data_IF_753471099992
#
_entry.id   IF_753471099992
#
_cell.length_a   1.000
_cell.length_b   1.000
_cell.length_c   1.000
_cell.angle_alpha   90.00
_cell.angle_beta   90.00
_cell.angle_gamma   90.00
#
_symmetry.space_group_name_H-M   'P 1'
#
loop_
_entity.id
_entity.type
_entity.pdbx_description
1 polymer ?
#
# COMPACT_ATOMS: atom_id res chain seq x y z
N UNK A 1 -4.88 23.51 -13.05
CA UNK A 1 -4.95 22.76 -11.61
C UNK A 1 -4.80 23.84 -10.20
N UNK A 2 -5.62 24.29 -9.47
CA UNK A 2 -5.45 25.17 -8.79
C UNK A 2 -4.68 24.34 -7.42
N UNK A 3 -3.46 24.82 -7.15
CA UNK A 3 -3.23 24.64 -5.89
C UNK A 3 -3.80 25.75 -4.77
N UNK A 4 -4.21 25.39 -3.64
CA UNK A 4 -4.89 26.22 -2.68
C UNK A 4 -3.48 26.91 -1.85
N UNK A 5 -2.84 28.08 -2.88
CA UNK A 5 -2.66 28.68 -2.45
C UNK A 5 -2.33 29.72 -1.15
N UNK A 6 -2.07 29.19 -0.02
CA UNK A 6 -2.16 30.17 1.25
C UNK A 6 -2.42 31.68 1.14
N UNK A 7 -3.12 32.73 0.66
CA UNK A 7 -2.99 33.85 0.11
C UNK A 7 -2.62 34.48 2.03
N UNK A 8 -1.23 34.56 2.27
CA UNK A 8 -0.75 35.49 3.40
C UNK A 8 -1.45 37.02 3.21
N UNK A 9 -1.24 37.95 2.29
CA UNK A 9 -1.63 38.34 2.04
C UNK A 9 -3.28 39.15 2.54
N UNK A 10 -4.23 38.14 2.24
CA UNK A 10 -5.44 38.59 2.49
C UNK A 10 -6.00 37.86 3.27
N UNK A 11 -5.61 36.80 3.72
CA UNK A 11 -5.47 36.49 5.49
C UNK A 11 -5.20 37.61 6.34
N UNK A 12 -4.34 38.29 6.33
CA UNK A 12 -3.71 39.31 7.30
C UNK A 12 -4.77 40.51 7.41
N UNK A 13 -5.27 40.98 5.97
CA UNK A 13 -6.33 41.92 5.99
C UNK A 13 -7.43 41.78 6.22
N UNK A 14 -7.95 40.40 6.05
CA UNK A 14 -9.19 39.87 6.78
C UNK A 14 -9.09 40.22 7.94
N UNK A 15 -8.02 39.84 9.06
CA UNK A 15 -7.52 39.94 9.96
C UNK A 15 -7.70 41.41 10.68
N UNK A 16 -6.68 41.89 9.71
CA UNK A 16 -6.86 43.38 9.95
C UNK A 16 -8.49 44.27 9.95
N UNK A 17 -9.27 43.57 9.55
CA UNK A 17 -10.34 44.25 9.49
C UNK A 17 -11.19 43.66 10.51
N UNK A 18 -10.85 42.56 11.02
CA UNK A 18 -11.47 41.89 12.15
C UNK A 18 -10.79 42.61 13.67
N UNK A 19 -10.52 43.77 13.54
CA UNK A 19 -9.85 44.74 14.80
C UNK A 19 -8.96 44.18 15.43
N UNK A 20 -7.83 43.36 14.23
CA UNK A 20 -6.56 42.75 15.03
C UNK A 20 -5.62 43.80 14.33
N UNK A 21 -4.38 43.97 15.40
CA UNK A 21 -3.32 44.74 14.78
C UNK A 21 -2.24 44.04 13.99
N UNK A 22 -2.04 45.30 12.78
CA UNK A 22 -1.44 44.72 11.38
C UNK A 22 -0.23 43.72 12.05
N UNK A 23 0.66 44.55 13.01
CA UNK A 23 2.29 43.52 13.25
C UNK A 23 1.65 41.93 13.76
N UNK A 24 0.46 42.03 14.74
CA UNK A 24 -0.11 40.77 14.92
C UNK A 24 -0.94 39.59 13.81
N UNK A 25 -1.70 40.31 13.39
CA UNK A 25 -2.04 39.84 11.88
C UNK A 25 -1.19 39.72 10.95
N UNK A 26 0.24 40.08 10.47
CA UNK A 26 1.32 39.41 9.64
C UNK A 26 2.13 38.48 10.40
N UNK A 27 2.56 38.35 11.83
CA UNK A 27 2.95 38.01 12.44
C UNK A 27 2.13 36.33 12.55
N UNK A 28 1.11 36.04 12.82
CA UNK A 28 0.39 35.09 12.00
C UNK A 28 -0.26 34.71 10.96
N UNK A 29 0.00 35.32 9.89
CA UNK A 29 -0.44 35.11 8.52
C UNK A 29 0.86 34.00 7.81
N UNK A 30 2.51 34.67 8.72
CA UNK A 30 3.90 34.29 8.56
C UNK A 30 3.35 32.77 8.76
N UNK A 31 3.44 32.99 9.92
CA UNK A 31 3.63 31.03 11.18
C UNK A 31 3.29 30.70 10.45
N UNK A 32 1.56 30.75 9.88
CA UNK A 32 0.24 29.61 9.15
C UNK A 32 0.77 29.39 8.03
N UNK A 33 1.53 30.38 7.40
CA UNK A 33 2.30 30.30 5.84
C UNK A 33 3.39 29.26 5.59
N UNK A 34 4.04 29.28 6.98
CA UNK A 34 5.35 27.95 7.11
C UNK A 34 4.79 26.52 7.77
N UNK A 35 3.84 26.73 8.30
CA UNK A 35 3.49 24.94 8.67
C UNK A 35 2.70 24.49 7.54
N UNK A 36 2.00 25.53 6.76
CA UNK A 36 1.32 25.21 5.56
C UNK A 36 2.46 24.80 4.52
N UNK A 37 3.45 25.25 4.56
CA UNK A 37 4.01 24.75 3.62
C UNK A 37 5.01 23.72 4.04
N UNK A 38 4.91 23.04 4.66
CA UNK A 38 5.73 22.14 5.35
C UNK A 38 4.57 20.85 5.15
N UNK A 39 3.38 21.00 5.34
CA UNK A 39 2.42 20.04 4.93
C UNK A 39 2.30 18.80 3.36
N UNK A 40 2.59 18.02 3.35
CA UNK A 40 1.71 17.29 2.12
C UNK A 40 0.93 17.59 1.08
N UNK A 41 0.80 17.94 -0.18
CA UNK A 41 -1.06 18.08 -0.71
C UNK A 41 -1.41 16.93 -1.25
N UNK A 42 -2.52 17.48 -0.77
CA UNK A 42 -3.76 16.48 -1.30
C UNK A 42 -3.25 15.26 -2.46
N UNK A 43 -2.50 15.91 -3.41
CA UNK A 43 -2.24 15.33 -4.74
C UNK A 43 -0.76 14.27 -3.98
N UNK A 44 0.41 14.61 -3.29
CA UNK A 44 1.05 14.06 -2.71
C UNK A 44 0.36 12.62 -2.28
N UNK A 45 -0.51 12.91 -1.12
CA UNK A 45 -0.91 12.19 -0.71
C UNK A 45 -2.08 10.90 -1.41
N UNK A 46 -2.78 11.43 -2.45
CA UNK A 46 -3.34 10.44 -3.15
C UNK A 46 -2.20 9.61 -4.10
N UNK A 47 -1.40 10.13 -4.36
CA UNK A 47 0.05 9.32 -5.06
C UNK A 47 0.29 8.30 -4.22
N UNK A 48 0.79 8.91 -2.62
CA UNK A 48 1.06 7.53 -1.99
C UNK A 48 0.00 6.98 -2.11
N UNK A 49 -1.15 7.02 -1.68
CA UNK A 49 -2.22 5.72 -1.22
C UNK A 49 -2.29 5.19 -2.72
N UNK A 50 -1.96 5.39 -3.97
CA UNK A 50 -2.18 4.60 -5.22
C UNK A 50 -0.93 3.80 -5.01
N UNK A 51 0.11 3.86 -4.73
CA UNK A 51 1.61 3.40 -5.05
C UNK A 51 1.14 2.36 -3.67
N UNK A 52 0.44 2.54 -2.69
CA UNK A 52 0.67 1.50 -1.69
C UNK A 52 -0.44 0.66 -2.21
N UNK A 53 -1.36 0.75 -3.06
CA UNK A 53 -2.39 -0.23 -3.76
C UNK A 53 -2.23 -1.04 -4.73
N UNK A 54 -0.83 -0.46 -5.62
CA UNK A 54 -0.39 -1.13 -5.90
C UNK A 54 0.50 -2.25 -5.84
N UNK A 55 1.18 -1.67 -4.89
CA UNK A 55 2.37 -2.88 -4.05
C UNK A 55 1.30 -3.75 -3.33
N UNK A 56 0.28 -3.43 -2.89
CA UNK A 56 -0.73 -4.19 -2.38
C UNK A 56 -1.20 -5.50 -3.21
N UNK A 57 -1.57 -4.97 -4.21
CA UNK A 57 -2.20 -5.68 -5.45
C UNK A 57 -1.20 -6.41 -6.13
N UNK A 58 0.11 -6.24 -6.30
CA UNK A 58 1.27 -6.65 -6.71
C UNK A 58 1.70 -8.21 -5.98
N UNK A 59 1.86 -7.82 -4.03
CA UNK A 59 2.25 -8.50 -3.35
C UNK A 59 0.94 -9.97 -3.20
N UNK A 60 -0.25 -9.55 -3.38
CA UNK A 60 -1.61 -10.36 -3.45
C UNK A 60 -1.52 -11.41 -4.39
N UNK A 61 -1.13 -10.85 -5.89
CA UNK A 61 -0.69 -11.45 -6.95
C UNK A 61 0.24 -12.55 -6.93
N UNK A 62 1.42 -11.88 -6.17
CA UNK A 62 2.53 -12.98 -6.17
C UNK A 62 2.20 -13.80 -5.09
N UNK A 63 1.61 -14.03 -3.73
CA UNK A 63 1.18 -15.05 -2.82
C UNK A 63 0.30 -15.81 -3.44
N UNK A 64 -0.89 -15.10 -4.22
CA UNK A 64 -1.83 -15.93 -4.87
C UNK A 64 -1.09 -17.44 -6.24
N UNK A 65 0.29 -16.59 -7.15
CA UNK A 65 0.84 -17.56 -7.39
C UNK A 65 1.33 -18.15 -6.98
N UNK A 66 2.01 -18.07 -5.83
CA UNK A 66 3.16 -18.87 -5.09
C UNK A 66 1.92 -20.37 -4.45
N UNK A 67 0.49 -19.96 -4.38
CA UNK A 67 -0.70 -20.84 -3.61
C UNK A 67 -0.63 -21.69 -4.29
N UNK A 68 -1.04 -21.36 -6.18
CA UNK A 68 -1.20 -22.14 -6.95
C UNK A 68 -0.39 -23.08 -7.34
N UNK A 69 1.21 -22.73 -7.15
CA UNK A 69 1.94 -23.69 -7.55
C UNK A 69 2.33 -24.63 -6.51
N UNK A 70 1.95 -24.89 -5.71
CA UNK A 70 1.85 -25.65 -3.91
C UNK A 70 0.76 -26.84 -4.19
N UNK A 71 -0.07 -26.48 -4.88
CA UNK A 71 -1.00 -27.42 -5.16
C UNK A 71 -0.52 -28.68 -6.33
N UNK A 72 -0.28 -28.29 -6.93
CA UNK A 72 -0.03 -29.24 -8.33
C UNK A 72 1.28 -30.39 -7.51
N UNK A 73 1.69 -29.55 -7.09
CA UNK A 73 3.83 -30.08 -6.38
C UNK A 73 2.97 -31.10 -5.20
N UNK A 74 2.03 -30.63 -4.95
CA UNK A 74 1.62 -32.01 -3.58
C UNK A 74 0.94 -32.54 -4.22
N UNK A 75 -0.27 -32.64 -5.18
CA UNK A 75 -0.31 -33.65 -6.03
C UNK A 75 0.26 -34.89 -6.86
N UNK A 76 1.03 -34.45 -7.38
CA UNK A 76 2.35 -35.23 -8.23
C UNK A 76 3.10 -35.59 -7.09
N UNK A 77 3.82 -35.29 -6.26
CA UNK A 77 4.17 -35.87 -4.45
C UNK A 77 3.63 -37.11 -4.18
N UNK A 78 2.61 -36.71 -3.69
CA UNK A 78 1.55 -37.74 -3.57
C UNK A 78 1.24 -38.97 -4.81
N UNK A 79 0.76 -38.60 -5.53
CA UNK A 79 0.67 -39.72 -6.73
C UNK A 79 2.09 -39.98 -6.73
N UNK A 80 3.28 -39.75 -6.58
CA UNK A 80 4.35 -40.95 -6.67
C UNK A 80 4.38 -41.77 -6.04
N UNK A 81 4.29 -41.13 -4.33
CA UNK A 81 4.23 -42.28 -3.33
C UNK A 81 3.24 -43.32 -3.16
N UNK A 82 2.39 -42.85 -3.85
CA UNK A 82 1.63 -43.73 -4.23
C UNK A 82 1.34 -45.11 -4.90
N UNK A 83 1.80 -44.85 -6.47
CA UNK A 83 2.39 -45.52 -6.95
C UNK A 83 3.60 -46.29 -6.85
N UNK A 84 4.14 -45.90 -6.07
CA UNK A 84 5.69 -46.54 -5.53
C UNK A 84 5.23 -47.39 -4.65
N UNK A 85 4.27 -47.31 -3.61
CA UNK A 85 3.90 -48.00 -2.44
C UNK A 85 3.07 -49.24 -3.06
N UNK A 86 1.66 -48.78 -4.17
CA UNK A 86 1.55 -49.83 -4.70
C UNK A 86 2.32 -50.82 -5.35
N UNK A 87 3.26 -50.58 -6.24
CA UNK A 87 4.30 -51.34 -7.04
C UNK A 87 4.95 -52.14 -6.23
N UNK A 88 5.64 -51.44 -4.77
CA UNK A 88 6.32 -52.34 -4.39
C UNK A 88 4.97 -53.59 -3.63
N UNK A 89 3.85 -53.30 -2.84
CA UNK A 89 2.91 -53.85 -2.65
C UNK A 89 2.79 -55.23 -3.13
N UNK A 90 2.49 -54.98 -4.80
CA UNK A 90 2.02 -55.96 -5.76
C UNK A 90 3.42 -56.88 -6.20
N UNK A 91 4.46 -56.16 -6.32
CA UNK A 91 5.26 -57.18 -6.32
C UNK A 91 5.79 -57.81 -4.99
N UNK A 92 5.61 -57.96 -3.67
CA UNK A 92 6.04 -58.55 -2.86
C UNK A 92 4.93 -59.48 -2.37
N UNK A 93 3.72 -59.44 -2.70
CA UNK A 93 2.43 -60.48 -2.65
C UNK A 93 2.63 -61.07 -3.84
N UNK A 94 2.83 -61.04 -5.21
CA UNK A 94 3.68 -62.03 -6.29
C UNK A 94 4.82 -62.99 -5.50
N UNK A 95 5.83 -62.44 -4.59
CA UNK A 95 6.68 -63.27 -4.43
C UNK A 95 6.01 -64.13 -3.20
N UNK A 96 5.08 -63.80 -2.61
CA UNK A 96 4.65 -64.54 -1.20
C UNK A 96 3.70 -65.44 -1.92
N UNK A 97 3.01 -65.14 -2.97
CA UNK A 97 1.97 -66.52 -3.55
C UNK A 97 2.65 -67.17 -4.34
#
# INVERSE_FOLDING_TARGET
MSTATFDTLKFSETMRESGMPEAQAKALSQALLEVTSELPTRQDLRAAVEELRNELRSESQSLRAEIQQIEPRLTIRLGGIVVIALGAFTALSRWMA
#
